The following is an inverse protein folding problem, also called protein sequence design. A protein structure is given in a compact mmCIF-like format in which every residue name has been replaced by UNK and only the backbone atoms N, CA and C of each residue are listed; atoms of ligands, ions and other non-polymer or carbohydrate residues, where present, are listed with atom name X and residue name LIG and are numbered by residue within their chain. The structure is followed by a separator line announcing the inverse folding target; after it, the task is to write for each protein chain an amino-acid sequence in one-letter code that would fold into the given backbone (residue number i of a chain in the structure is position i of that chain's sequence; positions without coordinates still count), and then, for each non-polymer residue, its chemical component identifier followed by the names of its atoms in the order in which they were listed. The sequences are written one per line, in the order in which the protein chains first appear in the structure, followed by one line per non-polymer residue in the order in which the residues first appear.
data_IF_430246468172
#
_entry.id   IF_430246468172
#
_cell.length_a   1.000
_cell.length_b   1.000
_cell.length_c   1.000
_cell.angle_alpha   90.00
_cell.angle_beta   90.00
_cell.angle_gamma   90.00
#
_symmetry.space_group_name_H-M   'P 1'
#
loop_
_entity.id
_entity.type
_entity.pdbx_description
1 polymer ?
#
# COMPACT_ATOMS: atom_id res chain seq x y z
N UNK A 1 -7.70 14.96 20.16
CA UNK A 1 -7.39 13.38 20.55
C UNK A 1 -7.44 12.76 19.06
N UNK A 2 -6.59 12.44 18.52
CA UNK A 2 -6.06 11.46 17.47
C UNK A 2 -5.00 11.11 17.57
N UNK A 3 -4.74 9.96 18.81
CA UNK A 3 -3.47 9.06 18.84
C UNK A 3 -3.03 8.94 17.48
N UNK A 4 -1.73 8.98 17.14
CA UNK A 4 -1.04 8.75 15.53
C UNK A 4 -1.44 7.73 15.60
N UNK A 5 -1.84 6.93 14.46
CA UNK A 5 -1.60 5.28 14.19
C UNK A 5 -0.16 4.82 13.27
N UNK A 6 0.83 5.73 14.42
CA UNK A 6 2.11 5.87 13.68
C UNK A 6 2.76 4.75 14.50
N UNK A 7 2.33 3.88 15.70
CA UNK A 7 2.82 2.94 16.56
C UNK A 7 2.28 1.21 15.41
N UNK A 8 1.26 1.46 14.48
CA UNK A 8 1.26 0.22 13.67
C UNK A 8 2.38 -0.06 12.51
N UNK A 9 2.75 1.16 12.14
CA UNK A 9 3.60 1.14 10.97
C UNK A 9 5.16 1.50 11.54
N UNK A 10 5.21 1.47 12.87
CA UNK A 10 6.62 1.43 13.00
C UNK A 10 7.52 0.25 12.96
N UNK A 11 8.11 0.47 11.79
CA UNK A 11 9.02 -0.62 10.92
C UNK A 11 8.88 -0.71 9.53
N UNK A 12 7.76 -0.18 8.97
CA UNK A 12 7.07 -0.76 7.47
C UNK A 12 8.85 0.64 6.51
N UNK A 13 9.05 0.13 5.55
CA UNK A 13 9.24 1.11 4.84
C UNK A 13 8.88 2.09 3.69
N UNK A 14 7.45 1.89 4.36
CA UNK A 14 5.97 3.03 3.49
C UNK A 14 5.65 3.66 4.42
N UNK A 15 5.43 4.90 4.63
CA UNK A 15 4.09 5.30 5.29
C UNK A 15 2.70 4.88 5.16
N UNK A 16 1.92 4.90 6.03
CA UNK A 16 -0.01 4.40 6.75
C UNK A 16 -0.15 4.11 5.33
N UNK A 17 -0.10 6.04 4.98
CA UNK A 17 -1.38 6.29 4.35
C UNK A 17 -1.02 5.44 2.49
N UNK A 18 0.21 4.86 2.16
CA UNK A 18 0.79 4.39 0.71
C UNK A 18 0.03 2.70 1.36
N UNK A 19 0.35 1.94 2.48
CA UNK A 19 -0.66 0.54 2.66
C UNK A 19 -1.63 0.73 3.01
N UNK A 20 -2.48 1.23 3.73
CA UNK A 20 -4.05 1.99 3.62
C UNK A 20 -4.10 2.14 1.79
N UNK A 21 -4.06 2.52 1.58
CA UNK A 21 -4.57 3.15 -0.20
C UNK A 21 -4.31 1.90 -1.10
N UNK A 22 -2.76 1.03 -0.67
CA UNK A 22 -2.70 0.11 -1.59
C UNK A 22 -3.97 -1.39 -0.97
N UNK A 23 -4.33 -1.58 -0.04
CA UNK A 23 -5.39 -2.73 0.91
C UNK A 23 -6.38 -1.85 0.17
N UNK A 24 -6.84 -0.81 0.17
CA UNK A 24 -8.52 -0.34 -0.44
C UNK A 24 -8.07 -0.40 -1.84
N UNK A 25 -7.61 -0.28 -2.57
CA UNK A 25 -7.44 0.37 -3.92
C UNK A 25 -7.46 -2.17 -4.21
N UNK A 26 -6.78 -2.64 -4.01
CA UNK A 26 -7.13 -4.31 -3.62
C UNK A 26 -8.59 -4.51 -3.37
N UNK A 27 -9.20 -3.96 -2.33
CA UNK A 27 -10.56 -4.28 -1.79
C UNK A 27 -11.33 -3.75 -2.65
N UNK A 28 -11.74 -2.78 -2.75
CA UNK A 28 -12.78 -1.66 -3.79
C UNK A 28 -12.82 -2.10 -5.29
N UNK A 29 -11.82 -2.60 -5.81
CA UNK A 29 -11.76 -3.58 -7.03
C UNK A 29 -11.32 -4.57 -6.85
N UNK A 30 -11.91 -5.11 -8.80
CA UNK A 30 -11.53 -6.39 -8.85
C UNK A 30 -10.18 -6.75 -9.15
N UNK A 31 -8.63 -5.70 -8.86
CA UNK A 31 -7.60 -5.03 -9.78
C UNK A 31 -6.91 -6.02 -9.87
N UNK A 32 -6.57 -6.98 -10.73
CA UNK A 32 -4.77 -7.50 -10.32
C UNK A 32 -3.75 -6.99 -9.82
N UNK A 33 -3.02 -7.74 -9.07
CA UNK A 33 -1.50 -7.03 -8.26
C UNK A 33 -0.71 -6.60 -9.32
N UNK A 34 -0.95 -7.09 -10.55
CA UNK A 34 -0.30 -5.89 -11.70
C UNK A 34 -0.89 -4.35 -11.69
N UNK A 35 -1.74 -4.15 -11.45
CA UNK A 35 -2.26 -3.28 -11.92
C UNK A 35 -2.38 -2.22 -10.57
N UNK A 36 -2.60 -3.36 -9.55
CA UNK A 36 -2.16 -2.44 -8.17
C UNK A 36 -0.75 -1.93 -7.73
N UNK A 37 0.81 -2.49 -8.57
CA UNK A 37 1.48 -2.27 -8.39
C UNK A 37 2.02 -1.24 -9.67
N UNK A 38 1.22 -1.06 -10.91
CA UNK A 38 0.99 0.58 -11.34
C UNK A 38 0.75 1.46 -11.12
N UNK A 39 0.02 1.33 -10.14
CA UNK A 39 -0.74 2.77 -9.76
C UNK A 39 0.33 3.08 -8.44
N UNK A 40 0.60 2.24 -7.58
CA UNK A 40 1.82 2.16 -6.82
C UNK A 40 2.70 3.24 -7.22
N UNK A 41 3.29 2.16 -8.60
CA UNK A 41 4.82 2.88 -9.34
C UNK A 41 4.07 4.19 -9.52
N UNK A 42 3.39 4.73 -10.64
CA UNK A 42 2.97 6.02 -10.60
C UNK A 42 3.12 7.17 -9.36
N UNK A 43 2.31 6.90 -8.00
CA UNK A 43 3.16 7.10 -7.26
C UNK A 43 4.37 7.07 -6.66
N UNK A 44 5.70 6.74 -7.49
CA UNK A 44 6.54 6.40 -7.25
C UNK A 44 7.07 5.28 -6.09
N UNK A 45 6.14 4.47 -5.90
CA UNK A 45 6.27 3.21 -5.08
C UNK A 45 6.32 1.80 -5.36
N UNK A 46 7.52 1.64 -5.79
CA UNK A 46 8.14 -0.04 -6.89
C UNK A 46 7.66 -0.94 -5.78
N UNK A 47 6.26 -2.03 -5.60
CA UNK A 47 6.23 -2.75 -4.94
C UNK A 47 6.36 -3.74 -5.82
N UNK A 48 6.72 -5.10 -5.53
CA UNK A 48 7.23 -6.42 -6.71
C UNK A 48 6.25 -7.23 -5.82
N UNK A 49 5.34 -8.14 -6.24
CA UNK A 49 4.75 -8.64 -5.86
C UNK A 49 5.62 -9.84 -5.86
N UNK A 50 5.95 -10.45 -4.56
CA UNK A 50 6.59 -11.94 -4.74
C UNK A 50 5.51 -12.56 -4.46
N UNK A 51 5.62 -13.69 -5.92
CA UNK A 51 5.09 -14.96 -5.75
C UNK A 51 5.71 -16.00 -5.45
N UNK A 52 5.55 -16.89 -3.91
CA UNK A 52 6.08 -17.76 -3.32
C UNK A 52 5.49 -18.71 -4.28
#
# INVERSE_FOLDING_TARGET
MTEPRSSLYRRHRYPSEIIAEAVWLYFRFPLSFRMVEDMLAYRGIFVTYKRA
#
